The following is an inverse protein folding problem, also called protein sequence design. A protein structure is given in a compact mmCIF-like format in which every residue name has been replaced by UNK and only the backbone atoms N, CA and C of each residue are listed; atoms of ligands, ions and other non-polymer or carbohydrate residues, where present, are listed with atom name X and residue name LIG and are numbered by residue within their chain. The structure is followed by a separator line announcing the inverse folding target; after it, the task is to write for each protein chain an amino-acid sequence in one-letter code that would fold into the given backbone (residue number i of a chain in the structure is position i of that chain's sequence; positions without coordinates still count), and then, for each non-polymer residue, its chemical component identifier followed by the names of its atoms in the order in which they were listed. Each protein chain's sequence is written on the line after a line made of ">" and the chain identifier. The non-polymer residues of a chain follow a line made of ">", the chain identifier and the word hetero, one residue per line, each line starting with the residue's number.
data_IF_833405944979
#
_entry.id   IF_833405944979
#
_cell.length_a   1.000
_cell.length_b   1.000
_cell.length_c   1.000
_cell.angle_alpha   90.00
_cell.angle_beta   90.00
_cell.angle_gamma   90.00
#
_symmetry.space_group_name_H-M   'P 1'
#
loop_
_entity.id
_entity.type
_entity.pdbx_description
1 polymer ?
#
# COMPACT_ATOMS: atom_id res chain seq x y z
N UNK A 1 8.64 8.77 29.44
CA UNK A 1 6.88 8.67 29.66
C UNK A 1 6.23 9.58 29.95
N UNK A 2 7.41 10.01 30.88
CA UNK A 2 6.30 11.64 31.29
C UNK A 2 6.91 12.63 30.36
N UNK A 3 7.77 12.92 29.53
CA UNK A 3 8.51 13.49 28.36
C UNK A 3 6.91 13.88 27.46
N UNK A 4 6.91 12.78 27.11
CA UNK A 4 6.07 12.56 26.27
C UNK A 4 4.07 13.00 26.36
N UNK A 5 4.20 12.43 27.84
CA UNK A 5 3.09 13.32 28.47
C UNK A 5 3.06 14.65 28.62
N UNK A 6 3.77 15.01 28.84
CA UNK A 6 3.88 16.79 28.65
C UNK A 6 3.78 17.27 27.58
N UNK A 7 4.42 16.63 26.63
CA UNK A 7 4.15 17.37 25.05
C UNK A 7 3.10 17.10 24.42
N UNK A 8 2.14 15.73 25.19
CA UNK A 8 0.66 15.89 24.38
C UNK A 8 -0.36 16.83 25.32
N UNK A 9 0.15 17.09 26.63
CA UNK A 9 -0.34 18.45 27.41
C UNK A 9 -0.43 19.47 26.68
N UNK A 10 0.72 20.24 25.97
CA UNK A 10 1.34 20.82 25.22
C UNK A 10 0.54 21.16 24.02
N UNK A 11 0.48 20.17 23.91
CA UNK A 11 -0.23 20.18 21.79
C UNK A 11 -1.69 20.32 22.12
N UNK A 12 -2.44 19.26 23.04
CA UNK A 12 -3.75 19.44 23.20
C UNK A 12 -4.32 21.14 23.55
N UNK A 13 -3.41 21.53 24.62
CA UNK A 13 -3.33 23.19 25.22
C UNK A 13 -3.54 23.79 24.07
N UNK A 14 -2.75 23.92 23.62
CA UNK A 14 -2.11 24.74 21.91
C UNK A 14 -3.72 24.30 21.08
N UNK A 15 -3.79 23.15 20.64
CA UNK A 15 -5.27 22.83 19.87
C UNK A 15 -6.61 23.44 20.67
N UNK A 16 -6.94 23.17 21.65
CA UNK A 16 -7.53 24.01 22.53
C UNK A 16 -7.91 25.78 22.30
N UNK A 17 -6.71 26.07 22.66
CA UNK A 17 -6.62 27.70 22.20
C UNK A 17 -6.94 28.44 21.05
N UNK A 18 -6.05 27.26 19.94
CA UNK A 18 -6.78 28.08 18.07
C UNK A 18 -7.92 27.44 18.16
N UNK A 19 -8.93 26.47 18.41
CA UNK A 19 -9.86 26.42 18.77
C UNK A 19 -10.81 27.58 19.02
N UNK A 20 -10.76 28.16 20.12
CA UNK A 20 -11.24 29.07 20.63
C UNK A 20 -10.77 30.32 19.82
N UNK A 21 -9.88 30.79 19.14
CA UNK A 21 -8.95 31.78 18.92
C UNK A 21 -10.09 31.79 16.85
N UNK A 22 -10.34 30.78 16.68
CA UNK A 22 -11.01 30.32 15.10
C UNK A 22 -12.36 29.87 15.25
N UNK A 23 -13.30 30.16 16.85
CA UNK A 23 -14.82 29.72 17.34
C UNK A 23 -15.00 28.38 17.04
N UNK A 24 -13.84 27.88 16.90
CA UNK A 24 -14.26 26.20 16.66
C UNK A 24 -15.12 25.51 18.06
N UNK A 25 -16.27 25.28 18.02
CA UNK A 25 -16.84 24.63 18.83
C UNK A 25 -16.90 22.69 19.00
N UNK A 26 -16.22 22.31 19.96
CA UNK A 26 -16.07 21.00 20.06
C UNK A 26 -17.10 20.31 21.04
N UNK A 27 -17.44 18.99 20.48
CA UNK A 27 -18.17 18.46 21.44
C UNK A 27 -18.00 17.74 22.66
N UNK A 28 -17.67 17.95 24.19
CA UNK A 28 -17.47 17.37 24.87
C UNK A 28 -17.94 16.04 25.60
N UNK A 29 -19.11 15.62 24.72
CA UNK A 29 -19.69 14.38 24.91
C UNK A 29 -18.79 13.07 24.00
N UNK A 30 -18.12 13.41 23.43
CA UNK A 30 -17.34 13.14 22.39
C UNK A 30 -15.80 12.96 22.71
N UNK A 31 -15.48 13.83 23.69
CA UNK A 31 -13.92 13.88 23.85
C UNK A 31 -13.72 12.54 24.92
N UNK A 32 -12.35 12.32 24.55
CA UNK A 32 -11.87 11.21 25.36
C UNK A 32 -9.99 11.61 25.48
N UNK A 33 -10.02 11.69 26.77
CA UNK A 33 -8.76 12.32 27.67
C UNK A 33 -7.73 10.97 27.64
N UNK A 34 -6.23 11.27 27.35
CA UNK A 34 -5.77 10.29 27.70
C UNK A 34 -6.09 8.46 27.86
N UNK A 35 -6.67 8.11 26.93
CA UNK A 35 -7.23 7.14 26.70
C UNK A 35 -6.16 6.36 25.88
N UNK A 36 -6.07 4.78 26.33
CA UNK A 36 -4.83 4.17 25.48
C UNK A 36 -5.57 3.45 24.20
N UNK A 37 -6.69 2.94 24.22
CA UNK A 37 -7.23 3.03 22.89
C UNK A 37 -7.94 3.81 22.11
N UNK A 38 -8.37 4.53 21.21
CA UNK A 38 -8.98 5.39 20.15
C UNK A 38 -10.20 4.50 19.28
N UNK A 39 -11.33 4.84 18.87
CA UNK A 39 -11.62 4.54 17.69
C UNK A 39 -11.77 5.65 17.08
N UNK A 40 -10.80 5.68 15.74
CA UNK A 40 -10.74 7.41 14.68
C UNK A 40 -11.25 6.32 13.32
N UNK A 41 -12.58 6.83 13.10
CA UNK A 41 -12.76 6.55 11.60
C UNK A 41 -12.95 5.17 11.15
N UNK A 42 -13.76 4.25 12.08
CA UNK A 42 -13.99 3.10 12.06
C UNK A 42 -12.63 2.19 12.33
N UNK A 43 -11.44 2.49 12.75
CA UNK A 43 -10.76 1.77 13.06
C UNK A 43 -10.00 2.30 14.49
N UNK A 44 -9.65 1.30 14.78
CA UNK A 44 -9.11 0.79 16.56
C UNK A 44 -7.43 1.45 16.62
N UNK A 45 -7.00 3.11 16.90
CA UNK A 45 -5.50 2.96 17.41
C UNK A 45 -5.07 2.66 18.56
N UNK A 46 -3.75 2.29 18.88
CA UNK A 46 -3.74 1.52 19.93
C UNK A 46 -2.08 1.76 19.73
N UNK A 47 -1.40 2.13 20.82
CA UNK A 47 0.29 1.69 21.53
C UNK A 47 1.22 0.84 20.10
N UNK A 48 0.30 -0.36 19.86
CA UNK A 48 0.21 -1.06 18.81
C UNK A 48 0.19 -1.28 17.31
N UNK A 49 -0.73 -0.23 17.08
CA UNK A 49 -0.67 0.90 15.78
C UNK A 49 -2.09 0.61 15.68
N UNK A 50 -2.88 0.79 14.23
CA UNK A 50 -3.76 0.59 13.81
C UNK A 50 -4.25 -0.61 13.71
N UNK A 51 -5.75 -1.07 14.03
CA UNK A 51 -6.31 -2.09 13.85
C UNK A 51 -7.59 -2.15 13.05
N UNK A 52 -8.24 -2.97 12.68
CA UNK A 52 -9.37 -3.02 11.95
C UNK A 52 -10.92 -2.40 13.34
N UNK A 53 -11.84 -1.84 13.87
CA UNK A 53 -12.63 -1.98 14.47
C UNK A 53 -13.16 -2.97 15.20
N UNK A 54 -12.98 -3.95 16.06
CA UNK A 54 -13.40 -5.69 16.62
C UNK A 54 -14.95 -5.26 15.87
N UNK A 55 -15.82 -4.39 15.99
CA UNK A 55 -17.31 -4.50 15.94
C UNK A 55 -17.84 -4.46 14.37
N UNK A 56 -16.86 -4.06 13.83
CA UNK A 56 -16.61 -3.88 12.21
C UNK A 56 -16.89 -5.51 11.70
N UNK A 57 -15.38 -5.98 12.02
CA UNK A 57 -15.01 -7.51 11.80
C UNK A 57 -16.01 -8.12 11.98
N UNK A 58 -16.62 -8.40 13.49
CA UNK A 58 -17.51 -8.80 13.89
C UNK A 58 -18.88 -8.84 13.03
N UNK A 59 -19.06 -7.43 12.46
CA UNK A 59 -20.06 -7.70 11.33
C UNK A 59 -20.34 -8.21 10.18
N UNK A 60 -19.11 -8.15 9.51
CA UNK A 60 -18.68 -9.08 8.42
C UNK A 60 -18.44 -10.45 8.52
N UNK A 61 -18.37 -10.73 10.01
CA UNK A 61 -18.49 -12.32 10.26
C UNK A 61 -19.74 -12.53 10.18
N UNK A 62 -20.47 -11.81 10.78
CA UNK A 62 -21.96 -12.30 11.38
C UNK A 62 -22.88 -12.27 9.91
N UNK A 63 -22.46 -11.85 8.91
CA UNK A 63 -22.94 -11.61 7.65
C UNK A 63 -23.75 -13.22 6.89
N UNK A 64 -25.31 -13.12 6.45
CA UNK A 64 -25.53 -14.37 6.05
C UNK A 64 -25.18 -13.95 3.94
N UNK A 65 -25.17 -15.44 3.66
CA UNK A 65 -24.44 -15.37 2.17
C UNK A 65 -25.43 -14.46 1.53
N UNK A 66 -25.12 -13.38 0.78
CA UNK A 66 -26.11 -12.29 -0.29
C UNK A 66 -27.04 -13.21 -1.39
N UNK A 67 -28.22 -12.73 -0.84
CA UNK A 67 -29.28 -13.40 -1.63
C UNK A 67 -29.41 -12.25 -3.15
N UNK A 68 -29.06 -11.03 -2.90
CA UNK A 68 -29.35 -10.01 -4.24
C UNK A 68 -28.10 -9.71 -4.28
N UNK A 69 -27.65 -9.28 -5.25
CA UNK A 69 -26.78 -7.71 -5.97
C UNK A 69 -26.38 -7.04 -5.15
N UNK A 70 -27.35 -6.09 -4.80
CA UNK A 70 -27.42 -5.32 -3.47
C UNK A 70 -26.91 -5.18 -2.33
N UNK A 71 -27.01 -7.02 -1.75
CA UNK A 71 -26.37 -7.56 -0.57
C UNK A 71 -24.83 -7.70 -0.85
N UNK A 72 -24.80 -8.48 -2.11
CA UNK A 72 -23.17 -8.54 -2.73
C UNK A 72 -22.34 -7.13 -2.72
N UNK A 73 -22.90 -6.01 -2.90
CA UNK A 73 -22.08 -4.64 -3.24
C UNK A 73 -22.20 -4.10 -1.84
N UNK A 74 -23.18 -4.50 -0.53
CA UNK A 74 -22.81 -4.02 0.58
C UNK A 74 -21.22 -4.77 1.12
N UNK A 75 -21.65 -6.32 0.94
CA UNK A 75 -20.51 -6.77 1.57
C UNK A 75 -19.37 -6.84 1.10
N UNK A 76 -19.15 -6.18 -0.40
CA UNK A 76 -17.80 -6.23 -1.27
C UNK A 76 -17.37 -3.96 -0.65
N UNK A 77 -18.58 -3.71 -0.56
CA UNK A 77 -18.14 -2.11 0.04
C UNK A 77 -17.44 -2.29 1.44
N UNK A 78 -17.55 -2.86 2.44
CA UNK A 78 -17.28 -3.40 4.02
C UNK A 78 -15.80 -3.57 3.76
N UNK A 79 -15.81 -4.72 2.66
CA UNK A 79 -14.71 -5.62 2.24
C UNK A 79 -13.14 -4.62 1.93
N UNK A 80 -13.82 -3.71 1.21
CA UNK A 80 -12.95 -2.63 0.47
C UNK A 80 -12.68 -1.78 1.91
N UNK A 81 -13.21 -1.60 2.40
CA UNK A 81 -13.05 -0.42 3.62
C UNK A 81 -11.65 -1.30 4.39
N UNK A 82 -11.74 -2.60 4.80
CA UNK A 82 -10.64 -2.94 5.23
C UNK A 82 -9.61 -3.59 4.68
N UNK A 83 -9.56 -3.88 3.11
CA UNK A 83 -8.42 -4.50 2.13
C UNK A 83 -7.22 -3.52 2.74
N UNK A 84 -7.12 -2.78 3.23
CA UNK A 84 -5.79 -1.97 3.23
C UNK A 84 -4.80 -3.42 5.16
N UNK A 85 -5.74 -3.56 5.40
CA UNK A 85 -5.32 -4.57 6.93
C UNK A 85 -5.11 -6.35 6.06
N UNK A 86 -5.41 -6.65 5.07
CA UNK A 86 -5.55 -7.78 4.47
C UNK A 86 -4.71 -7.85 3.43
N UNK A 87 -4.26 -9.15 2.71
CA UNK A 87 -3.27 -9.26 1.59
C UNK A 87 -4.25 -9.85 0.41
N UNK A 88 -3.99 -9.60 -0.43
CA UNK A 88 -4.52 -10.50 -2.17
C UNK A 88 -6.41 -10.82 -1.43
N UNK A 89 -6.70 -9.51 -0.97
CA UNK A 89 -8.35 -9.61 -0.57
C UNK A 89 -9.40 -9.28 -2.10
N UNK A 90 -8.60 -8.65 -3.09
CA UNK A 90 -9.19 -7.97 -4.07
C UNK A 90 -9.58 -9.51 -5.30
N UNK A 91 -8.08 -10.51 -5.39
CA UNK A 91 -8.32 -11.58 -6.15
C UNK A 91 -9.22 -12.41 -5.53
N UNK A 92 -9.20 -12.67 -4.24
CA UNK A 92 -10.28 -13.62 -3.63
C UNK A 92 -12.31 -12.73 -3.87
N UNK A 93 -12.20 -11.57 -4.05
CA UNK A 93 -13.76 -10.75 -4.29
C UNK A 93 -13.96 -10.99 -5.96
N UNK A 94 -13.07 -11.20 -6.68
CA UNK A 94 -13.27 -11.30 -8.02
C UNK A 94 -14.64 -12.00 -8.45
N UNK A 95 -14.75 -13.36 -7.77
CA UNK A 95 -16.62 -13.66 -8.48
C UNK A 95 -17.29 -13.28 -8.04
N UNK A 96 -17.27 -12.58 -6.64
CA UNK A 96 -18.23 -11.27 -5.99
C UNK A 96 -18.13 -10.32 -6.66
N UNK A 97 -17.66 -9.64 -7.30
CA UNK A 97 -17.50 -8.43 -8.30
C UNK A 97 -18.29 -8.99 -9.24
N UNK A 98 -17.90 -10.08 -9.86
CA UNK A 98 -18.42 -9.99 -11.31
C UNK A 98 -19.78 -10.45 -11.19
N UNK A 99 -21.06 -10.42 -9.98
CA UNK A 99 -22.20 -10.64 -9.81
C UNK A 99 -22.35 -8.94 -10.18
N UNK A 100 -21.63 -8.28 -9.52
CA UNK A 100 -22.57 -6.97 -9.78
C UNK A 100 -22.25 -6.23 -11.03
N UNK A 101 -21.78 -6.64 -12.02
CA UNK A 101 -21.83 -6.05 -13.19
C UNK A 101 -23.27 -5.68 -14.03
N UNK A 102 -23.06 -4.60 -14.80
CA UNK A 102 -24.60 -4.08 -15.36
C UNK A 102 -24.87 -5.38 -15.96
N UNK A 103 -24.49 -6.28 -16.67
CA UNK A 103 -25.04 -7.10 -17.61
C UNK A 103 -25.00 -9.01 -16.93
N UNK A 104 -24.72 -8.85 -15.90
CA UNK A 104 -24.57 -10.00 -15.15
C UNK A 104 -26.22 -10.93 -14.57
N UNK A 105 -26.46 -11.62 -15.16
CA UNK A 105 -27.35 -12.69 -14.29
C UNK A 105 -27.27 -13.43 -12.89
N UNK A 106 -27.93 -12.61 -12.52
CA UNK A 106 -27.79 -13.40 -10.84
C UNK A 106 -27.88 -14.47 -10.77
N UNK A 107 -26.68 -15.21 -10.31
CA UNK A 107 -26.66 -17.06 -10.03
C UNK A 107 -25.13 -17.13 -8.80
N UNK A 108 -25.92 -17.49 -7.68
CA UNK A 108 -24.91 -18.18 -6.48
C UNK A 108 -24.77 -19.09 -6.98
N UNK A 109 -23.25 -19.06 -6.86
CA UNK A 109 -22.88 -20.64 -7.30
C UNK A 109 -21.74 -21.39 -6.15
N UNK A 110 -21.11 -22.24 -6.03
CA UNK A 110 -20.23 -22.60 -5.16
C UNK A 110 -18.96 -22.03 -5.37
N UNK A 111 -18.60 -21.23 -5.92
CA UNK A 111 -17.75 -20.76 -6.11
C UNK A 111 -17.31 -19.20 -5.48
N UNK A 112 -18.85 -18.86 -5.49
CA UNK A 112 -19.32 -17.88 -4.58
C UNK A 112 -19.05 -17.67 -3.40
N UNK A 113 -20.19 -19.05 -2.92
CA UNK A 113 -19.90 -19.38 -1.72
C UNK A 113 -18.56 -19.39 -0.94
N UNK A 114 -17.29 -19.89 -1.49
CA UNK A 114 -16.09 -20.29 -1.42
C UNK A 114 -15.56 -18.72 -1.11
N UNK A 115 -15.36 -18.14 -2.15
CA UNK A 115 -15.56 -16.62 -1.93
C UNK A 115 -15.96 -15.53 -0.94
N UNK A 116 -17.05 -16.28 -0.56
CA UNK A 116 -17.44 -15.73 0.72
C UNK A 116 -17.07 -15.49 1.83
N UNK A 117 -16.78 -17.09 1.76
CA UNK A 117 -16.60 -17.35 3.29
C UNK A 117 -14.87 -17.03 3.43
N UNK A 118 -13.89 -17.33 2.35
CA UNK A 118 -12.83 -16.91 2.46
C UNK A 118 -12.19 -15.38 2.75
N UNK A 119 -12.89 -15.00 1.93
CA UNK A 119 -12.73 -13.25 2.20
C UNK A 119 -13.71 -13.06 3.73
N UNK A 120 -14.52 -13.41 4.48
CA UNK A 120 -14.75 -13.27 6.06
C UNK A 120 -13.43 -13.82 6.55
N UNK A 121 -13.21 -15.21 6.35
CA UNK A 121 -11.84 -15.48 7.16
C UNK A 121 -10.59 -14.39 6.97
N UNK A 122 -10.43 -13.71 5.81
CA UNK A 122 -9.01 -13.25 5.84
C UNK A 122 -9.48 -11.66 6.69
N UNK A 123 -10.49 -11.32 6.44
CA UNK A 123 -10.86 -10.19 7.07
C UNK A 123 -10.62 -10.68 8.75
N UNK A 124 -11.29 -11.68 9.83
CA UNK A 124 -11.57 -12.42 11.01
C UNK A 124 -9.78 -11.83 11.28
N UNK A 125 -8.93 -12.81 10.20
CA UNK A 125 -7.92 -12.75 10.89
C UNK A 125 -6.89 -11.10 10.16
N UNK A 126 -7.61 -10.28 9.83
CA UNK A 126 -6.32 -8.83 9.92
C UNK A 126 -5.76 -8.39 10.68
N UNK A 127 -4.64 -7.87 10.01
CA UNK A 127 -3.11 -8.07 10.58
C UNK A 127 -3.32 -6.26 11.28
N UNK A 128 -3.06 -6.32 12.53
CA UNK A 128 -2.36 -5.01 13.51
C UNK A 128 -1.36 -4.25 12.11
N UNK A 129 -1.54 -2.99 11.44
CA UNK A 129 -0.58 -2.38 10.72
C UNK A 129 0.32 -1.49 11.68
N UNK A 130 1.89 -1.10 11.91
CA UNK A 130 2.30 -0.01 12.13
C UNK A 130 2.22 0.85 11.69
N UNK A 131 2.09 2.38 12.79
CA UNK A 131 2.09 3.47 12.61
C UNK A 131 3.24 3.89 11.37
N UNK A 132 2.99 4.58 10.40
CA UNK A 132 4.01 5.05 9.68
C UNK A 132 4.78 5.82 9.83
N UNK A 133 6.42 5.83 9.82
CA UNK A 133 7.64 6.82 10.49
C UNK A 133 8.35 7.64 9.24
N UNK A 134 8.26 8.31 8.81
CA UNK A 134 8.69 9.24 7.79
C UNK A 134 10.16 9.08 7.96
N UNK A 135 11.01 9.05 9.71
CA UNK A 135 12.53 9.00 9.16
C UNK A 135 13.32 7.48 8.80
N UNK A 136 11.97 6.30 8.74
CA UNK A 136 12.40 5.47 8.62
C UNK A 136 12.62 4.36 7.14
N UNK A 137 13.33 3.62 6.40
CA UNK A 137 13.62 3.16 5.30
C UNK A 137 12.21 2.43 5.74
N UNK A 138 12.08 2.48 3.82
CA UNK A 138 10.63 1.23 3.32
C UNK A 138 10.86 0.38 2.63
N UNK A 139 10.48 -0.61 2.97
CA UNK A 139 10.44 -2.05 1.82
C UNK A 139 8.91 -2.04 1.58
N UNK A 140 9.05 -1.74 -0.01
CA UNK A 140 8.20 -2.42 -0.89
C UNK A 140 7.96 -3.55 -1.25
N UNK A 141 7.41 -4.58 -0.61
CA UNK A 141 6.74 -5.92 -1.25
C UNK A 141 5.69 -6.39 -2.37
N UNK A 142 6.31 -6.94 -3.00
CA UNK A 142 5.25 -6.91 -4.50
C UNK A 142 4.65 -8.74 -4.88
N UNK A 143 4.06 -9.04 -4.85
CA UNK A 143 2.78 -10.27 -5.93
C UNK A 143 2.92 -10.35 -6.84
N UNK A 144 2.63 -11.01 -7.87
CA UNK A 144 1.26 -10.71 -8.96
C UNK A 144 1.39 -12.55 -9.37
N UNK A 145 -0.08 -12.63 -9.38
CA UNK A 145 -0.70 -13.99 -9.78
C UNK A 145 -1.27 -13.86 -11.01
N UNK A 146 -1.50 -14.98 -11.54
CA UNK A 146 -2.11 -14.49 -12.65
C UNK A 146 -3.15 -14.08 -12.83
N UNK A 147 -4.18 -13.83 -12.23
CA UNK A 147 -5.38 -13.32 -11.83
C UNK A 147 -4.89 -11.39 -11.28
N UNK A 148 -4.41 -11.59 -10.46
CA UNK A 148 -4.35 -10.66 -9.33
C UNK A 148 -2.71 -10.19 -8.98
N UNK A 149 -2.87 -8.78 -8.43
CA UNK A 149 -1.56 -8.26 -8.09
C UNK A 149 -1.82 -7.67 -6.32
N UNK A 150 -0.91 -8.36 -5.87
CA UNK A 150 -0.49 -7.93 -4.55
C UNK A 150 0.29 -6.84 -4.11
N UNK A 151 0.66 -6.15 -3.11
CA UNK A 151 1.57 -5.15 -2.61
C UNK A 151 1.65 -5.14 -1.13
N UNK A 152 2.71 -4.89 -0.28
CA UNK A 152 2.58 -4.74 0.91
C UNK A 152 3.78 -3.58 1.32
N UNK A 153 3.71 -2.96 2.12
CA UNK A 153 4.26 -1.41 2.73
C UNK A 153 5.00 -1.90 3.87
N UNK A 154 6.27 -2.05 4.59
CA UNK A 154 6.74 -2.33 5.29
C UNK A 154 7.70 -1.69 5.90
N UNK A 155 8.01 -1.17 7.20
CA UNK A 155 9.16 -0.95 8.30
C UNK A 155 9.80 -1.50 8.96
N UNK A 156 10.53 -1.92 9.39
CA UNK A 156 11.24 -2.62 10.65
C UNK A 156 10.51 -3.68 10.51
N UNK A 157 10.06 -4.55 9.23
CA UNK A 157 9.56 -5.69 8.77
C UNK A 157 8.30 -5.88 9.53
N UNK A 158 7.64 -5.24 9.86
CA UNK A 158 6.21 -5.02 9.84
C UNK A 158 5.42 -4.05 9.26
N UNK A 159 4.08 -4.76 8.43
CA UNK A 159 3.23 -3.54 7.87
C UNK A 159 2.95 -2.91 8.18
N UNK A 160 2.84 -1.65 7.21
CA UNK A 160 2.27 -0.61 7.37
C UNK A 160 0.86 -0.40 6.73
N UNK A 161 0.76 -1.03 5.51
CA UNK A 161 -0.27 -0.75 4.51
C UNK A 161 -0.23 -2.26 3.48
N UNK A 162 -1.25 -2.73 3.14
CA UNK A 162 -1.80 -3.60 1.86
C UNK A 162 -2.23 -2.83 1.18
N UNK A 163 -2.11 -3.42 -0.16
CA UNK A 163 -2.89 -3.07 -1.28
C UNK A 163 -3.45 -4.59 -2.11
N UNK A 164 -3.98 -4.54 -2.73
CA UNK A 164 -3.92 -5.76 -3.81
C UNK A 164 -5.31 -5.05 -5.20
N UNK A 165 -5.05 -5.60 -6.08
CA UNK A 165 -5.85 -5.35 -7.59
C UNK A 165 -6.09 -6.34 -8.44
N UNK A 166 -7.34 -6.40 -8.86
CA UNK A 166 -7.22 -7.36 -10.08
C UNK A 166 -6.68 -6.79 -11.15
N UNK A 167 -6.56 -7.85 -12.29
CA UNK A 167 -5.81 -7.67 -13.37
C UNK A 167 -6.97 -7.84 -14.74
N UNK A 168 -7.34 -6.75 -14.92
CA UNK A 168 -8.02 -6.40 -16.21
C UNK A 168 -8.04 -7.57 -16.96
N UNK A 169 -8.78 -7.96 -18.31
CA UNK A 169 -8.83 -8.77 -19.39
C UNK A 169 -7.46 -8.87 -20.29
N UNK A 170 -7.32 -7.60 -20.39
CA UNK A 170 -5.96 -7.43 -21.39
C UNK A 170 -4.58 -8.21 -20.36
N UNK A 171 -4.87 -6.98 -18.93
CA UNK A 171 -3.71 -7.47 -18.30
C UNK A 171 -3.55 -9.07 -17.74
N UNK A 172 -4.28 -9.63 -18.01
CA UNK A 172 -4.04 -11.17 -17.80
C UNK A 172 -3.31 -12.06 -18.55
N UNK A 173 -3.33 -11.59 -20.04
CA UNK A 173 -2.34 -12.16 -21.15
C UNK A 173 -1.11 -11.41 -21.08
N UNK A 174 -0.77 -10.48 -19.91
CA UNK A 174 0.66 -10.02 -19.89
C UNK A 174 1.73 -10.88 -19.45
N UNK A 175 2.84 -10.88 -20.14
CA UNK A 175 4.17 -12.05 -19.62
C UNK A 175 4.59 -11.89 -17.81
N UNK A 176 4.92 -12.67 -17.69
CA UNK A 176 4.91 -12.75 -15.80
C UNK A 176 6.14 -11.46 -15.71
N UNK A 177 6.39 -11.32 -16.03
CA UNK A 177 7.65 -9.61 -16.30
C UNK A 177 6.70 -8.47 -16.42
N UNK A 178 6.25 -8.78 -16.78
CA UNK A 178 5.15 -7.76 -17.22
C UNK A 178 4.18 -7.64 -15.85
N UNK A 179 3.26 -8.73 -15.25
CA UNK A 179 2.53 -8.28 -14.78
C UNK A 179 3.57 -8.26 -13.38
N UNK A 180 4.83 -8.73 -13.37
CA UNK A 180 5.34 -7.68 -12.07
C UNK A 180 5.67 -6.35 -12.19
N UNK A 181 6.26 -6.28 -13.01
CA UNK A 181 6.68 -4.74 -13.35
C UNK A 181 5.19 -4.06 -13.18
N UNK A 182 3.90 -4.49 -13.50
CA UNK A 182 2.87 -4.04 -13.16
C UNK A 182 2.40 -3.86 -11.58
N UNK A 183 2.95 -4.87 -10.94
CA UNK A 183 2.44 -4.75 -9.37
C UNK A 183 3.35 -3.81 -8.54
N UNK A 184 4.80 -3.67 -9.30
CA UNK A 184 5.66 -2.60 -8.47
C UNK A 184 4.99 -1.08 -8.55
N UNK A 185 4.48 -1.09 -10.20
CA UNK A 185 3.44 0.82 -10.49
C UNK A 185 2.42 0.79 -9.76
N UNK A 186 1.65 -0.47 -9.51
CA UNK A 186 0.14 -0.32 -8.98
C UNK A 186 0.46 0.15 -7.71
N UNK A 187 1.77 -0.54 -6.86
CA UNK A 187 1.62 -0.58 -5.46
C UNK A 187 2.26 0.84 -4.90
N UNK A 188 3.02 0.99 -5.87
CA UNK A 188 3.65 2.63 -6.14
C UNK A 188 2.92 3.68 -6.34
N UNK A 189 1.42 3.50 -6.73
CA UNK A 189 0.56 4.42 -7.27
C UNK A 189 -0.40 4.18 -5.61
N UNK A 190 -0.63 3.38 -5.29
CA UNK A 190 -1.47 2.69 -4.09
C UNK A 190 -0.70 3.28 -2.52
N UNK A 191 0.61 3.69 -2.71
CA UNK A 191 1.23 4.17 -1.80
C UNK A 191 2.22 5.35 -1.75
N UNK A 192 1.23 5.93 -2.74
CA UNK A 192 2.08 7.31 -3.51
C UNK A 192 2.80 8.29 -2.09
N UNK A 193 1.21 8.54 -0.99
CA UNK A 193 1.58 9.18 -0.09
C UNK A 193 2.49 9.20 0.88
N UNK A 194 2.73 7.29 1.51
CA UNK A 194 3.83 6.89 2.24
C UNK A 194 5.34 7.18 1.58
N UNK A 195 5.53 7.27 0.13
CA UNK A 195 5.91 6.94 -0.46
C UNK A 195 6.87 8.50 -1.24
N UNK A 196 6.25 9.38 -1.82
CA UNK A 196 6.82 10.62 -1.82
C UNK A 196 7.71 10.90 -1.38
N UNK A 197 8.56 11.97 -2.04
CA UNK A 197 9.92 12.23 -1.33
C UNK A 197 10.71 11.26 -0.38
N UNK A 198 10.22 10.07 -0.13
CA UNK A 198 11.07 9.25 -0.02
C UNK A 198 12.56 8.67 -0.62
N UNK A 199 13.57 8.95 -0.28
CA UNK A 199 15.15 8.01 -1.13
C UNK A 199 15.22 6.89 -0.89
N UNK A 200 14.67 6.50 0.31
CA UNK A 200 15.10 5.22 0.92
C UNK A 200 13.89 4.12 0.82
N UNK A 201 13.63 3.67 -0.61
CA UNK A 201 12.73 2.57 -0.73
C UNK A 201 13.43 1.47 -1.43
N UNK A 202 13.08 -0.38 -0.83
CA UNK A 202 13.61 -0.89 -1.27
C UNK A 202 11.96 -2.19 -1.88
N UNK A 203 12.62 -2.39 -2.95
CA UNK A 203 11.36 -3.04 -3.70
C UNK A 203 12.02 -4.42 -4.00
N UNK A 204 10.74 -5.02 -2.96
CA UNK A 204 11.43 -6.64 -2.75
C UNK A 204 10.19 -7.50 -3.89
N UNK A 205 10.54 -8.38 -5.22
CA UNK A 205 10.03 -9.12 -6.00
C UNK A 205 10.65 -10.55 -6.09
N UNK A 206 10.48 -11.51 -6.27
CA UNK A 206 10.68 -12.78 -6.17
C UNK A 206 11.34 -13.12 -7.75
N UNK A 207 10.81 -12.16 -8.58
CA UNK A 207 11.29 -12.32 -9.81
C UNK A 207 12.57 -11.84 -10.55
N UNK A 208 13.81 -12.43 -10.67
CA UNK A 208 14.43 -12.19 -10.63
C UNK A 208 14.81 -11.27 -12.16
N UNK A 209 14.16 -11.66 -13.28
CA UNK A 209 14.52 -10.57 -14.89
C UNK A 209 14.11 -9.76 -14.77
N UNK A 210 13.57 -9.56 -13.02
CA UNK A 210 13.00 -7.64 -13.19
C UNK A 210 14.34 -6.65 -12.80
N UNK A 211 15.74 -7.29 -12.45
CA UNK A 211 16.60 -6.69 -12.13
C UNK A 211 17.62 -6.49 -13.31
N UNK A 212 17.51 -7.51 -14.04
CA UNK A 212 18.39 -7.21 -14.90
C UNK A 212 17.42 -5.84 -15.94
N UNK A 213 16.19 -5.93 -16.14
CA UNK A 213 15.71 -5.19 -16.70
C UNK A 213 15.85 -3.66 -16.19
N UNK A 214 15.65 -3.25 -15.03
CA UNK A 214 15.76 -2.05 -14.08
C UNK A 214 17.34 -2.02 -14.43
N UNK A 215 18.23 -2.22 -14.16
CA UNK A 215 19.33 -2.25 -15.14
C UNK A 215 20.12 -1.81 -16.79
N UNK A 216 18.73 -2.09 -17.35
CA UNK A 216 19.17 -1.57 -19.00
C UNK A 216 18.62 -0.43 -19.00
N UNK A 217 19.15 -0.10 -20.35
CA UNK A 217 18.82 1.58 -20.84
C UNK A 217 17.42 1.00 -21.04
N UNK A 218 16.91 2.28 -20.87
CA UNK A 218 15.00 2.35 -21.07
C UNK A 218 14.56 2.16 -22.38
N UNK A 219 15.48 2.41 -23.52
CA UNK A 219 15.56 2.48 -24.88
C UNK A 219 15.19 0.78 -25.38
N UNK A 220 16.43 0.07 -24.56
CA UNK A 220 15.82 -1.41 -25.24
C UNK A 220 14.67 -2.16 -24.38
N UNK A 221 14.38 -1.60 -23.54
CA UNK A 221 13.08 -2.50 -22.85
C UNK A 221 11.73 -2.21 -24.11
N UNK A 222 10.86 -3.33 -23.69
CA UNK A 222 10.03 -3.15 -24.61
C UNK A 222 8.94 -2.00 -24.21
N UNK A 223 7.83 -1.38 -24.98
CA UNK A 223 7.68 -0.02 -25.59
C UNK A 223 6.47 -0.08 -24.01
N UNK A 224 5.78 -1.17 -23.05
CA UNK A 224 4.84 -1.42 -22.57
C UNK A 224 5.74 -1.53 -21.11
N UNK A 225 7.23 -1.97 -20.75
CA UNK A 225 7.86 -1.47 -19.71
C UNK A 225 8.35 -0.32 -20.01
N UNK A 226 9.03 -0.02 -20.37
CA UNK A 226 9.17 1.46 -20.86
C UNK A 226 8.36 2.47 -20.44
N UNK A 227 7.01 2.27 -20.44
CA UNK A 227 5.75 3.45 -20.25
C UNK A 227 5.67 3.57 -18.54
N UNK A 228 6.24 2.13 -17.86
CA UNK A 228 5.69 1.72 -16.55
C UNK A 228 7.08 2.21 -15.92
N UNK A 229 7.87 1.99 -16.35
CA UNK A 229 9.10 2.55 -15.99
C UNK A 229 8.93 3.91 -15.47
N UNK A 230 8.93 4.73 -16.81
CA UNK A 230 9.00 6.28 -16.44
C UNK A 230 7.30 6.72 -15.69
N UNK A 231 6.69 5.85 -15.20
CA UNK A 231 6.02 6.46 -14.24
C UNK A 231 6.47 5.90 -13.09
N UNK A 232 7.45 4.82 -13.02
CA UNK A 232 8.20 4.56 -11.28
C UNK A 232 9.52 5.34 -11.24
N UNK A 233 9.63 6.36 -12.31
CA UNK A 233 10.74 7.17 -11.91
C UNK A 233 10.52 8.35 -11.66
N UNK A 234 9.27 8.84 -11.76
CA UNK A 234 8.28 9.53 -11.08
C UNK A 234 8.51 10.00 -9.48
N UNK A 235 8.28 8.33 -9.11
CA UNK A 235 8.16 8.04 -7.48
C UNK A 235 9.90 8.18 -6.77
N UNK A 236 10.91 8.38 -7.36
CA UNK A 236 11.94 8.41 -7.09
C UNK A 236 12.38 6.64 -6.10
N UNK A 237 11.81 5.61 -7.11
CA UNK A 237 12.58 4.52 -6.60
C UNK A 237 13.76 4.22 -6.99
N UNK A 238 14.19 3.88 -5.65
CA UNK A 238 16.12 3.29 -6.09
C UNK A 238 15.32 1.89 -6.17
N UNK A 239 15.39 1.31 -6.68
CA UNK A 239 15.36 -0.08 -7.17
C UNK A 239 16.42 -1.22 -6.25
N UNK A 240 16.76 -1.49 -4.92
CA UNK A 240 17.62 -2.30 -4.78
C UNK A 240 16.35 -3.53 -5.03
N UNK A 241 16.52 -3.97 -6.12
CA UNK A 241 16.07 -5.06 -6.27
C UNK A 241 16.81 -6.35 -5.61
N UNK A 242 16.86 -6.77 -4.28
CA UNK A 242 16.81 -7.80 -3.49
C UNK A 242 16.24 -9.23 -3.78
N UNK A 243 16.75 -10.17 -4.31
CA UNK A 243 16.23 -11.21 -4.60
C UNK A 243 16.09 -12.00 -2.67
N UNK A 244 15.14 -12.18 -2.15
CA UNK A 244 15.13 -12.81 -0.69
C UNK A 244 14.14 -13.70 -1.22
N UNK A 245 14.68 -14.98 -0.97
CA UNK A 245 13.75 -16.21 -0.47
C UNK A 245 13.02 -16.17 0.65
N UNK A 246 12.48 -14.97 1.33
CA UNK A 246 11.46 -15.36 2.08
C UNK A 246 9.98 -14.60 1.84
N UNK A 247 8.70 -15.61 1.61
CA UNK A 247 7.61 -15.40 1.61
C UNK A 247 7.17 -14.95 3.09
N UNK A 248 7.16 -13.75 3.03
CA UNK A 248 6.70 -12.90 4.16
C UNK A 248 5.20 -12.72 3.73
N UNK A 249 5.02 -12.54 2.37
CA UNK A 249 3.40 -13.19 2.26
C UNK A 249 2.72 -14.11 2.80
N UNK A 250 3.28 -15.04 2.60
CA UNK A 250 2.75 -16.76 2.98
C UNK A 250 3.11 -16.35 4.69
N UNK A 251 3.97 -15.60 5.25
CA UNK A 251 3.42 -16.24 7.05
C UNK A 251 2.59 -14.96 7.79
N UNK A 252 1.77 -13.86 6.78
CA UNK A 252 0.68 -13.14 7.28
C UNK A 252 -0.45 -14.09 7.29
N UNK A 253 -0.42 -15.16 6.21
CA UNK A 253 -2.18 -15.84 6.07
C UNK A 253 -2.43 -16.57 7.22
N UNK A 254 -0.79 -16.99 8.33
CA UNK A 254 -1.16 -18.21 9.10
C UNK A 254 -0.43 -17.83 10.64
N UNK A 255 -0.89 -17.81 11.56
CA UNK A 255 -0.46 -17.49 13.00
C UNK A 255 -0.05 -16.59 13.32
N UNK A 256 -0.71 -15.55 14.20
CA UNK A 256 -0.14 -14.81 15.62
C UNK A 256 1.23 -15.51 16.00
N UNK A 257 2.00 -16.02 15.74
CA UNK A 257 3.47 -16.10 16.93
C UNK A 257 4.83 -15.89 16.15
N UNK A 258 5.33 -15.34 16.79
CA UNK A 258 6.96 -14.96 17.35
C UNK A 258 7.83 -14.44 16.54
N UNK A 259 8.51 -13.80 16.65
CA UNK A 259 10.07 -13.27 16.77
C UNK A 259 10.95 -13.20 15.71
N UNK A 260 11.43 -12.39 15.50
CA UNK A 260 12.58 -11.41 14.25
C UNK A 260 13.99 -12.69 14.29
N UNK A 261 14.12 -13.22 12.81
CA UNK A 261 15.56 -13.41 12.97
C UNK A 261 16.11 -12.69 12.06
N UNK A 262 16.36 -11.09 12.29
CA UNK A 262 17.67 -10.79 11.44
C UNK A 262 18.40 -10.06 11.91
N UNK A 263 19.63 -10.90 12.31
CA UNK A 263 20.89 -9.76 12.18
C UNK A 263 21.21 -9.77 11.01
N UNK A 264 21.46 -8.65 11.00
CA UNK A 264 21.96 -7.81 9.74
C UNK A 264 23.36 -8.38 9.69
N UNK A 265 23.80 -9.35 9.02
CA UNK A 265 25.32 -9.53 8.78
C UNK A 265 25.73 -8.60 7.58
N UNK A 266 26.51 -8.16 7.50
CA UNK A 266 26.91 -7.07 6.14
C UNK A 266 27.37 -8.48 4.77
N UNK A 267 26.90 -8.45 4.31
CA UNK A 267 27.85 -9.50 2.99
C UNK A 267 28.56 -8.12 2.25
N UNK A 268 30.09 -8.22 2.36
CA UNK A 268 30.54 -7.76 1.23
C UNK A 268 29.96 -7.77 -0.13
N UNK A 269 30.20 -6.49 -0.90
CA UNK A 269 29.66 -6.41 -2.20
C UNK A 269 28.09 -5.78 -2.51
N UNK A 270 27.86 -4.43 -2.12
CA UNK A 270 26.69 -3.80 -2.54
C UNK A 270 27.49 -2.66 -2.92
N UNK A 271 27.65 -2.92 -4.50
CA UNK A 271 27.90 -1.09 -5.33
C UNK A 271 27.03 -0.32 -5.87
N UNK A 272 26.50 0.87 -4.84
CA UNK A 272 25.85 1.67 -5.44
C UNK A 272 25.72 1.75 -6.69
N UNK A 273 24.73 1.48 -7.30
CA UNK A 273 24.29 2.15 -8.52
C UNK A 273 23.37 3.41 -8.80
N UNK A 274 24.69 3.97 -8.55
CA UNK A 274 24.01 6.03 -8.80
C UNK A 274 24.06 6.20 -10.69
N UNK A 275 22.58 6.32 -10.43
CA UNK A 275 22.07 6.79 -11.65
C UNK A 275 22.77 8.49 -12.17
N UNK A 276 24.32 8.24 -12.73
CA UNK A 276 24.19 9.88 -12.63
C UNK A 276 23.66 10.17 -13.69
N UNK A 277 22.97 11.27 -13.48
CA UNK A 277 22.17 12.49 -14.04
C UNK A 277 22.73 12.91 -15.42
N UNK A 278 21.62 12.80 -16.28
CA UNK A 278 22.15 13.02 -17.32
C UNK A 278 21.37 14.64 -17.54
N UNK A 279 22.26 15.48 -16.94
CA UNK A 279 22.41 16.81 -17.12
C UNK A 279 22.50 17.74 -18.56
N UNK A 280 21.62 17.67 -19.35
CA UNK A 280 22.03 18.29 -20.66
C UNK A 280 21.96 19.97 -20.44
N UNK A 281 23.63 20.29 -20.72
CA UNK A 281 23.97 21.53 -20.52
C UNK A 281 23.47 22.31 -21.73
N UNK A 282 22.38 23.31 -21.61
CA UNK A 282 21.65 24.05 -22.47
C UNK A 282 23.08 25.17 -22.57
N UNK A 283 23.42 25.20 -23.45
CA UNK A 283 24.00 25.83 -23.96
C UNK A 283 23.23 27.44 -24.24
N UNK A 284 24.01 28.58 -23.66
CA UNK A 284 23.75 29.97 -23.43
C UNK A 284 23.75 30.62 -24.73
N UNK A 285 22.10 31.36 -24.91
CA UNK A 285 22.23 32.75 -25.72
C UNK A 285 21.82 33.91 -24.96
N UNK A 286 23.35 34.35 -25.40
CA UNK A 286 23.73 35.69 -25.23
C UNK A 286 22.71 36.58 -26.03
N UNK A 287 21.94 37.04 -25.17
CA UNK A 287 20.97 38.44 -25.91
C UNK A 287 22.58 39.83 -26.05
N UNK A 288 22.44 40.08 -27.21
CA UNK A 288 23.17 41.24 -27.34
C UNK A 288 22.23 42.64 -27.18
N UNK A 289 22.27 43.57 -27.03
CA UNK A 289 21.48 44.61 -26.44
C UNK A 289 22.04 45.34 -27.45
N UNK A 290 21.26 45.79 -28.51
CA UNK A 290 21.47 46.67 -29.73
C UNK A 290 20.40 48.21 -29.48
N UNK A 291 20.22 48.77 -28.92
CA UNK A 291 20.00 50.17 -29.02
C UNK A 291 19.89 50.58 -30.26
N UNK A 292 18.56 51.42 -30.34
CA UNK A 292 18.04 52.69 -31.54
C UNK A 292 16.73 52.72 -31.49
N UNK A 293 16.44 53.81 -31.15
CA UNK A 293 14.92 54.95 -31.61
C UNK A 293 15.51 55.54 -32.35
N UNK A 294 14.68 56.11 -33.69
CA UNK A 294 13.22 57.13 -32.96
C UNK A 294 12.07 56.58 -33.03
#
# INVERSE_FOLDING_TARGET
>A
MEEAEKDHDINLWNLMLRCRDVNLKLNPRKFQFKVKQVTWIGHLLSSNGISPHPGRVQAIKDMNPPEDVKRVQRFLGMCHYLSRFTLNLAEIMTPLTELTHVNAVWSWSSQHDKAFKRAKSLIANATTLKFFDVNKPCVLQVDASDTGLGGALLQDGKPVAFTSSTLSATEVNYAPTDKQCLAIKVACTKFYQYLYGKKDVIVHSDHQPLETIFKKPLSRALRRLQRMMLQLSAVQVHSSLQERQVHLLGRYTVASRLEPPYTLRPTRRGVPVELSGCTRDVPGRTRDHGTRLP
#
